data_IF_138641072222
#
_entry.id   IF_138641072222
#
_cell.length_a   1.000
_cell.length_b   1.000
_cell.length_c   1.000
_cell.angle_alpha   90.00
_cell.angle_beta   90.00
_cell.angle_gamma   90.00
#
_symmetry.space_group_name_H-M   'P 1'
#
loop_
_entity.id
_entity.type
_entity.pdbx_description
1 polymer ?
#
# COMPACT_ATOMS: atom_id res chain seq x y z
N UNK A 1 2.73 -69.86 99.79
CA UNK A 1 1.87 -68.23 99.14
C UNK A 1 2.73 -66.93 98.72
N UNK A 2 3.71 -66.74 99.75
CA UNK A 2 4.61 -65.58 99.64
C UNK A 2 5.12 -65.21 98.15
N UNK A 3 5.76 -66.55 97.30
CA UNK A 3 6.81 -66.28 97.00
C UNK A 3 5.66 -66.06 95.45
N UNK A 4 4.57 -66.33 94.92
CA UNK A 4 3.69 -66.57 94.07
C UNK A 4 3.33 -64.82 93.68
N UNK A 5 3.04 -64.53 94.80
CA UNK A 5 2.77 -62.73 95.10
C UNK A 5 4.13 -61.35 94.60
N UNK A 6 4.96 -62.25 94.83
CA UNK A 6 6.73 -61.22 94.19
C UNK A 6 6.90 -61.53 93.19
N UNK A 7 5.96 -62.52 92.20
CA UNK A 7 6.30 -62.87 90.95
C UNK A 7 5.25 -62.25 90.04
N UNK A 8 4.26 -61.54 90.44
CA UNK A 8 3.35 -61.48 90.07
C UNK A 8 2.86 -60.06 89.99
N UNK A 9 3.99 -59.57 91.35
CA UNK A 9 4.35 -58.21 91.46
C UNK A 9 5.73 -57.59 89.85
N UNK A 10 6.21 -58.54 89.56
CA UNK A 10 7.32 -58.05 89.53
C UNK A 10 6.66 -58.41 87.53
N UNK A 11 5.99 -58.90 87.51
CA UNK A 11 5.25 -59.06 85.86
C UNK A 11 4.34 -58.15 85.57
N UNK A 12 3.56 -57.52 86.49
CA UNK A 12 3.13 -56.34 86.77
C UNK A 12 3.83 -55.20 86.47
N UNK A 13 4.57 -55.01 87.37
CA UNK A 13 5.90 -53.68 87.06
C UNK A 13 6.38 -53.74 85.61
N UNK A 14 6.85 -54.87 84.78
CA UNK A 14 7.14 -55.33 83.71
C UNK A 14 6.28 -55.00 82.80
N UNK A 15 4.97 -55.17 83.06
CA UNK A 15 3.96 -54.78 81.87
C UNK A 15 3.75 -53.27 81.71
N UNK A 16 3.93 -52.71 83.06
CA UNK A 16 3.77 -51.39 83.31
C UNK A 16 5.41 -50.41 82.39
N UNK A 17 5.83 -50.91 82.90
CA UNK A 17 7.41 -50.54 82.09
C UNK A 17 7.06 -50.60 80.52
N UNK A 18 6.58 -51.50 80.13
CA UNK A 18 6.68 -51.48 78.52
C UNK A 18 5.44 -51.13 78.67
N UNK A 19 4.30 -50.62 78.89
CA UNK A 19 3.16 -49.91 78.52
C UNK A 19 3.39 -48.42 78.36
N UNK A 20 4.80 -47.75 80.06
CA UNK A 20 5.03 -46.75 79.48
C UNK A 20 5.56 -46.38 78.66
N UNK A 21 6.93 -47.17 78.64
CA UNK A 21 7.74 -46.79 77.03
C UNK A 21 6.94 -46.85 75.67
N UNK A 22 6.23 -47.44 75.47
CA UNK A 22 5.34 -47.65 74.26
C UNK A 22 4.40 -46.61 74.10
N UNK A 23 4.12 -46.06 74.88
CA UNK A 23 3.06 -44.54 75.03
C UNK A 23 4.20 -43.04 74.88
N UNK A 24 5.50 -43.31 75.00
CA UNK A 24 6.87 -42.49 74.76
C UNK A 24 7.29 -42.35 73.61
N UNK A 25 6.49 -43.20 72.59
CA UNK A 25 6.82 -42.65 71.29
C UNK A 25 6.45 -41.52 70.46
N UNK A 26 7.09 -40.31 70.79
CA UNK A 26 7.04 -39.37 70.81
C UNK A 26 6.30 -39.01 69.35
N UNK A 27 6.06 -38.50 68.79
CA UNK A 27 5.30 -37.81 67.61
C UNK A 27 6.19 -37.69 66.29
N UNK A 28 6.55 -38.43 65.55
CA UNK A 28 7.27 -38.22 64.53
C UNK A 28 6.74 -37.23 63.27
N UNK A 29 7.21 -36.29 64.01
CA UNK A 29 6.95 -35.35 62.62
C UNK A 29 7.64 -35.24 60.83
N UNK A 30 6.62 -35.75 59.93
CA UNK A 30 7.55 -36.18 58.56
C UNK A 30 7.46 -34.92 58.45
N UNK A 31 8.32 -34.03 58.21
CA UNK A 31 8.90 -32.95 57.86
C UNK A 31 9.26 -33.27 56.18
N UNK A 32 8.93 -32.32 55.46
CA UNK A 32 9.43 -32.51 54.40
C UNK A 32 10.88 -31.50 53.88
N UNK A 33 12.08 -31.73 53.38
CA UNK A 33 13.04 -30.81 53.57
C UNK A 33 13.66 -31.04 51.97
N UNK A 34 12.92 -29.17 51.93
CA UNK A 34 13.29 -28.76 50.36
C UNK A 34 14.87 -28.50 50.79
N UNK A 35 15.15 -28.85 49.37
CA UNK A 35 16.64 -27.77 49.46
C UNK A 35 16.09 -27.03 48.65
N UNK A 36 16.92 -25.27 49.50
CA UNK A 36 17.11 -23.88 48.93
C UNK A 36 17.95 -23.92 47.40
N UNK A 37 17.03 -24.29 46.30
CA UNK A 37 18.02 -23.62 45.20
C UNK A 37 18.04 -22.19 44.83
N UNK A 38 18.77 -21.85 44.08
CA UNK A 38 18.73 -20.25 43.51
C UNK A 38 18.01 -20.62 42.25
N UNK A 39 16.91 -20.28 41.87
CA UNK A 39 16.21 -20.29 40.72
C UNK A 39 16.51 -18.69 40.62
N UNK A 40 16.37 -18.77 39.01
CA UNK A 40 16.66 -17.30 38.27
C UNK A 40 14.82 -17.05 38.16
N UNK A 41 14.55 -15.93 38.53
CA UNK A 41 12.86 -16.12 38.43
C UNK A 41 13.12 -15.23 36.84
N UNK A 42 12.83 -15.38 35.78
CA UNK A 42 12.40 -14.24 34.99
C UNK A 42 11.28 -14.08 34.45
N UNK A 43 10.98 -12.77 34.67
CA UNK A 43 9.67 -12.04 34.67
C UNK A 43 9.30 -12.81 33.32
N UNK A 44 7.77 -12.48 33.19
CA UNK A 44 7.17 -12.62 31.36
C UNK A 44 6.19 -12.11 31.81
N UNK A 45 5.60 -11.67 30.39
CA UNK A 45 4.54 -10.38 30.13
C UNK A 45 4.26 -11.45 29.13
N UNK A 46 2.78 -11.42 29.41
CA UNK A 46 1.59 -12.33 28.69
C UNK A 46 0.86 -11.03 27.60
N UNK A 47 1.26 -11.03 26.25
CA UNK A 47 0.62 -10.43 25.60
C UNK A 47 -0.13 -10.66 24.66
N UNK A 48 -1.43 -10.31 24.22
CA UNK A 48 -2.22 -10.65 22.87
C UNK A 48 -1.84 -10.43 21.73
N UNK A 49 -2.00 -10.44 20.41
CA UNK A 49 -1.23 -9.94 19.35
C UNK A 49 -1.82 -10.39 18.16
N UNK A 50 -1.31 -9.90 17.23
CA UNK A 50 -1.57 -11.04 15.45
C UNK A 50 -0.87 -10.54 14.99
N UNK A 51 -0.49 -11.28 13.46
CA UNK A 51 0.45 -11.70 12.90
C UNK A 51 0.95 -10.84 11.54
N UNK A 52 1.18 -9.92 11.12
CA UNK A 52 0.72 -9.29 9.98
C UNK A 52 2.30 -9.30 9.04
N UNK A 53 1.55 -8.96 8.17
CA UNK A 53 2.87 -8.58 7.17
C UNK A 53 3.53 -7.39 6.85
N UNK A 54 5.07 -7.72 6.92
CA UNK A 54 5.78 -6.58 6.83
C UNK A 54 5.92 -5.50 5.69
N UNK A 55 5.41 -6.36 4.64
CA UNK A 55 4.88 -5.41 3.17
C UNK A 55 3.72 -6.06 2.94
N UNK A 56 2.87 -4.91 2.88
CA UNK A 56 1.20 -5.61 2.12
C UNK A 56 1.34 -3.90 1.51
N UNK A 57 0.19 -4.46 0.21
CA UNK A 57 -0.05 -3.09 -0.80
C UNK A 57 -1.49 -3.62 -0.83
N UNK A 58 -2.57 -2.39 -0.45
CA UNK A 58 -3.74 -2.77 -0.90
C UNK A 58 -3.55 -1.75 -2.01
N UNK A 59 -4.78 -2.81 -3.52
CA UNK A 59 -4.67 -2.07 -4.41
C UNK A 59 -6.23 -1.47 -4.58
N UNK A 60 -6.22 -0.47 -4.54
CA UNK A 60 -7.35 0.16 -4.49
C UNK A 60 -7.69 0.74 -6.22
N UNK A 61 -8.80 1.12 -6.47
CA UNK A 61 -9.23 1.88 -7.86
C UNK A 61 -9.10 3.03 -7.70
N UNK A 62 -8.46 3.84 -8.92
CA UNK A 62 -8.38 5.27 -9.02
C UNK A 62 -9.59 5.63 -9.75
N UNK A 63 -10.12 4.86 -10.59
CA UNK A 63 -11.27 5.19 -11.77
C UNK A 63 -12.49 4.16 -11.83
N UNK A 64 -13.08 4.80 -11.98
CA UNK A 64 -14.72 3.88 -11.77
C UNK A 64 -14.87 2.84 -13.18
N UNK A 65 -15.41 1.86 -12.81
CA UNK A 65 -15.45 0.97 -13.91
C UNK A 65 -16.01 -0.21 -13.36
N UNK A 66 -16.54 -0.84 -14.23
CA UNK A 66 -17.13 -2.43 -14.32
C UNK A 66 -16.00 -3.51 -14.56
N UNK A 67 -15.76 -4.20 -13.15
CA UNK A 67 -14.70 -5.52 -13.68
C UNK A 67 -15.28 -6.14 -14.92
N UNK A 68 -14.19 -6.46 -15.96
CA UNK A 68 -14.59 -7.38 -17.09
C UNK A 68 -14.03 -8.88 -16.69
N UNK A 69 -12.68 -8.88 -16.14
CA UNK A 69 -12.10 -9.84 -15.26
C UNK A 69 -11.38 -9.64 -14.44
N UNK A 70 -10.83 -10.70 -13.59
CA UNK A 70 -10.57 -11.22 -12.35
C UNK A 70 -9.81 -12.22 -12.89
N UNK A 71 -8.39 -12.67 -13.13
CA UNK A 71 -6.92 -13.02 -13.20
C UNK A 71 -7.10 -14.30 -11.91
N UNK A 72 -6.83 -13.56 -10.98
CA UNK A 72 -6.06 -14.73 -9.56
C UNK A 72 -7.49 -14.93 -8.82
N UNK A 73 -6.79 -15.65 -7.44
CA UNK A 73 -7.89 -16.12 -6.70
C UNK A 73 -7.10 -15.77 -5.10
N UNK A 74 -7.55 -16.00 -4.06
CA UNK A 74 -6.93 -15.67 -3.22
C UNK A 74 -6.18 -16.78 -2.63
N UNK A 75 -4.65 -16.68 -2.47
CA UNK A 75 -3.88 -17.76 -1.88
C UNK A 75 -3.10 -17.24 -3.24
N UNK A 76 -3.20 -16.98 -4.39
CA UNK A 76 -2.01 -17.33 -5.44
C UNK A 76 -1.17 -16.29 -5.18
N UNK A 77 0.02 -17.15 -5.79
CA UNK A 77 1.25 -16.12 -5.92
C UNK A 77 1.25 -15.46 -7.27
N UNK A 78 1.63 -14.23 -7.22
CA UNK A 78 1.55 -13.32 -8.08
C UNK A 78 3.35 -12.86 -7.97
N UNK A 79 3.69 -11.90 -9.49
CA UNK A 79 4.55 -11.43 -9.55
C UNK A 79 4.50 -10.17 -9.74
N UNK A 80 5.89 -9.30 -9.43
CA UNK A 80 5.60 -7.53 -9.93
C UNK A 80 5.13 -7.26 -11.14
N UNK A 81 4.57 -6.73 -11.72
CA UNK A 81 3.86 -6.11 -12.72
C UNK A 81 2.56 -7.20 -13.58
N UNK A 82 2.79 -8.52 -12.90
CA UNK A 82 1.58 -9.19 -13.52
C UNK A 82 0.43 -8.85 -13.44
N UNK A 83 -0.32 -9.21 -14.64
CA UNK A 83 -1.90 -8.41 -14.24
C UNK A 83 -2.98 -9.40 -13.38
N UNK A 84 -3.60 -8.46 -12.61
CA UNK A 84 -4.27 -9.37 -11.61
C UNK A 84 -5.46 -9.41 -11.88
N UNK A 85 -6.56 -8.58 -12.44
CA UNK A 85 -7.72 -7.58 -13.05
C UNK A 85 -7.46 -6.33 -13.64
N UNK A 86 -8.89 -6.59 -14.36
CA UNK A 86 -8.96 -5.12 -15.87
C UNK A 86 -10.54 -4.99 -15.65
N UNK A 87 -10.60 -3.63 -15.73
CA UNK A 87 -11.82 -3.22 -15.40
C UNK A 87 -12.28 -3.07 -17.02
N UNK A 88 -13.47 -3.14 -17.75
CA UNK A 88 -13.92 -2.67 -18.74
C UNK A 88 -13.75 -1.27 -19.68
N UNK A 89 -12.73 -1.27 -20.47
CA UNK A 89 -11.84 -0.63 -21.09
C UNK A 89 -12.23 0.61 -22.41
N UNK A 90 -13.42 0.13 -22.82
CA UNK A 90 -14.07 0.79 -23.92
C UNK A 90 -14.62 2.13 -24.00
N UNK A 91 -14.92 2.71 -22.99
CA UNK A 91 -15.23 3.72 -22.84
C UNK A 91 -13.86 4.54 -22.50
N UNK A 92 -12.82 4.25 -21.95
CA UNK A 92 -11.56 4.85 -21.99
C UNK A 92 -10.89 4.73 -22.96
N UNK A 93 -10.96 3.88 -23.87
CA UNK A 93 -10.45 3.76 -25.08
C UNK A 93 -10.94 4.54 -26.32
N UNK A 94 -12.42 4.89 -25.91
CA UNK A 94 -13.10 6.22 -26.87
C UNK A 94 -12.96 7.18 -26.81
N UNK A 95 -12.61 7.37 -24.94
CA UNK A 95 -11.72 9.36 -24.68
C UNK A 95 -10.19 9.03 -25.38
N UNK A 96 -9.75 8.26 -25.02
CA UNK A 96 -8.53 8.01 -25.86
C UNK A 96 -8.58 8.34 -27.05
N UNK A 97 -9.29 7.66 -28.40
CA UNK A 97 -9.60 8.33 -29.87
C UNK A 97 -10.12 9.30 -29.73
N UNK A 98 -10.92 10.08 -29.17
CA UNK A 98 -11.29 11.33 -29.02
C UNK A 98 -10.28 12.51 -28.98
N UNK A 99 -9.14 12.06 -28.06
CA UNK A 99 -8.67 13.21 -27.36
C UNK A 99 -7.53 13.00 -28.72
N UNK A 100 -6.67 11.73 -29.33
CA UNK A 100 -6.20 11.88 -29.62
C UNK A 100 -6.41 13.00 -31.63
N UNK A 101 -7.90 12.46 -32.09
CA UNK A 101 -8.19 12.96 -32.58
C UNK A 101 -8.12 14.48 -32.54
N UNK A 102 -8.46 14.99 -31.58
CA UNK A 102 -8.08 16.67 -31.27
C UNK A 102 -6.96 16.99 -31.29
N UNK A 103 -6.12 16.12 -30.99
CA UNK A 103 -4.78 16.63 -31.19
C UNK A 103 -4.26 16.28 -32.92
N UNK A 104 -4.85 15.50 -33.47
CA UNK A 104 -4.67 15.82 -34.95
C UNK A 104 -5.01 17.08 -35.38
N UNK A 105 -6.25 17.16 -35.23
CA UNK A 105 -7.05 18.21 -35.48
C UNK A 105 -6.01 19.77 -35.29
N UNK A 106 -5.78 19.78 -34.18
CA UNK A 106 -4.15 20.80 -33.75
C UNK A 106 -3.36 21.15 -34.35
N UNK A 107 -2.65 19.82 -34.78
CA UNK A 107 -1.88 19.38 -35.78
C UNK A 107 -1.40 20.20 -37.08
N UNK A 108 -2.66 20.20 -37.21
CA UNK A 108 -3.18 20.50 -39.10
C UNK A 108 -3.70 21.94 -38.82
N UNK A 109 -3.80 22.45 -37.68
CA UNK A 109 -4.07 24.00 -37.85
C UNK A 109 -2.55 24.24 -37.17
N UNK A 110 -1.44 23.71 -36.96
CA UNK A 110 -0.48 24.22 -36.88
C UNK A 110 0.68 24.71 -38.22
N UNK A 111 0.13 23.54 -38.93
CA UNK A 111 0.74 23.09 -40.60
C UNK A 111 0.05 24.44 -41.68
N UNK A 112 -1.10 24.31 -40.91
CA UNK A 112 -2.26 25.51 -41.68
C UNK A 112 -1.19 26.90 -41.23
N UNK A 113 -1.22 27.52 -40.06
CA UNK A 113 -0.36 28.60 -39.74
C UNK A 113 0.82 28.54 -39.95
N UNK A 114 1.69 27.68 -40.17
CA UNK A 114 3.33 28.04 -40.76
C UNK A 114 3.25 27.97 -41.83
N UNK A 115 2.40 27.46 -43.05
CA UNK A 115 2.04 28.06 -44.16
C UNK A 115 1.89 29.40 -44.54
N UNK A 116 0.69 30.06 -43.65
CA UNK A 116 0.53 31.48 -43.52
C UNK A 116 1.43 32.14 -42.60
N UNK A 117 2.70 31.94 -42.20
CA UNK A 117 3.84 32.62 -41.44
C UNK A 117 4.58 32.84 -43.16
N UNK A 118 4.95 31.39 -43.47
CA UNK A 118 5.66 31.51 -44.74
C UNK A 118 5.24 32.43 -45.59
N UNK A 119 4.20 32.37 -45.91
CA UNK A 119 3.94 33.51 -47.57
C UNK A 119 4.07 34.91 -46.80
N UNK A 120 3.53 35.50 -45.83
CA UNK A 120 3.75 36.61 -44.80
C UNK A 120 5.48 37.25 -45.09
N UNK A 121 6.11 35.67 -44.55
CA UNK A 121 8.14 35.94 -44.01
C UNK A 121 8.05 36.33 -45.36
N UNK A 122 7.42 35.61 -46.67
CA UNK A 122 7.97 35.86 -48.09
C UNK A 122 8.06 37.49 -48.80
N UNK A 123 6.43 37.87 -48.23
CA UNK A 123 6.11 39.36 -49.00
C UNK A 123 7.33 40.34 -47.51
N UNK A 124 7.48 39.98 -46.54
CA UNK A 124 8.28 40.84 -45.46
C UNK A 124 9.21 40.73 -45.85
N UNK A 125 9.95 39.71 -46.65
CA UNK A 125 11.66 39.79 -46.93
C UNK A 125 11.81 40.63 -48.32
N UNK A 126 10.47 40.68 -49.36
CA UNK A 126 10.47 41.64 -50.47
C UNK A 126 10.42 42.63 -50.23
N UNK A 127 9.73 43.03 -49.03
CA UNK A 127 9.48 44.71 -48.57
C UNK A 127 10.44 45.42 -47.79
N UNK A 128 11.33 44.56 -47.27
CA UNK A 128 12.55 44.69 -46.17
C UNK A 128 13.37 45.50 -47.58
N UNK A 129 14.03 44.36 -48.65
CA UNK A 129 15.09 44.93 -49.75
C UNK A 129 14.24 45.83 -50.52
N UNK A 130 13.00 46.19 -50.21
CA UNK A 130 12.44 47.61 -51.30
C UNK A 130 12.84 48.85 -50.14
N UNK A 131 12.10 48.80 -49.13
CA UNK A 131 12.95 49.65 -48.28
C UNK A 131 14.11 50.38 -47.81
N UNK A 132 15.21 49.58 -47.54
CA UNK A 132 16.43 49.32 -47.88
C UNK A 132 17.11 50.10 -49.36
N UNK A 133 16.07 49.42 -50.12
CA UNK A 133 16.10 50.32 -51.55
C UNK A 133 15.58 51.97 -51.49
N UNK A 134 15.60 52.09 -50.43
CA UNK A 134 14.37 53.59 -50.53
C UNK A 134 13.44 53.43 -51.61
N UNK A 135 12.72 51.99 -52.26
CA UNK A 135 11.88 52.35 -52.90
C UNK A 135 10.35 52.24 -52.75
N UNK A 136 10.46 52.14 -51.21
CA UNK A 136 8.81 51.87 -50.32
C UNK A 136 9.04 53.21 -49.25
N UNK A 137 8.08 53.78 -48.49
CA UNK A 137 8.07 54.72 -47.70
C UNK A 137 7.71 53.61 -46.33
N UNK A 138 8.83 54.08 -45.17
CA UNK A 138 8.53 53.35 -43.81
C UNK A 138 6.88 53.34 -43.26
N UNK A 139 5.92 53.67 -43.31
CA UNK A 139 4.53 53.47 -43.48
C UNK A 139 4.52 52.03 -43.81
N UNK A 140 4.53 52.07 -45.18
CA UNK A 140 4.70 50.61 -45.41
C UNK A 140 5.35 49.72 -45.59
N UNK A 141 6.16 49.71 -45.19
CA UNK A 141 7.41 49.07 -44.29
C UNK A 141 6.94 48.47 -43.02
N UNK A 142 6.26 49.04 -42.54
CA UNK A 142 5.97 49.14 -40.66
C UNK A 142 4.33 48.35 -40.32
N UNK A 143 3.79 48.08 -41.85
CA UNK A 143 2.60 47.60 -42.30
C UNK A 143 2.87 45.67 -41.91
N UNK A 144 3.70 45.64 -43.06
CA UNK A 144 4.27 44.31 -43.39
C UNK A 144 5.20 43.83 -42.06
N UNK A 145 5.89 44.42 -41.09
CA UNK A 145 6.89 44.33 -40.38
C UNK A 145 5.62 43.51 -38.92
N UNK A 146 4.25 44.68 -38.72
CA UNK A 146 3.83 44.30 -38.14
C UNK A 146 2.74 43.11 -38.55
N UNK A 147 2.39 42.76 -40.04
CA UNK A 147 1.55 41.24 -40.01
C UNK A 147 2.88 40.39 -39.65
N UNK A 148 4.09 40.29 -39.65
CA UNK A 148 4.93 39.05 -39.64
C UNK A 148 4.81 38.91 -38.15
N UNK A 149 5.28 39.62 -37.81
CA UNK A 149 5.03 39.79 -35.59
C UNK A 149 3.72 39.07 -35.59
N UNK A 150 2.90 39.29 -35.75
CA UNK A 150 1.55 39.37 -35.65
C UNK A 150 1.24 37.38 -36.06
N UNK A 151 2.08 37.10 -37.00
CA UNK A 151 1.49 35.88 -37.45
C UNK A 151 2.65 35.18 -36.92
N UNK A 152 3.73 35.23 -36.73
CA UNK A 152 4.84 34.49 -35.37
C UNK A 152 3.75 33.90 -33.88
N UNK A 153 3.27 35.50 -33.71
CA UNK A 153 2.55 35.48 -32.11
C UNK A 153 1.44 34.47 -32.41
N UNK A 154 0.59 34.24 -33.51
CA UNK A 154 -0.73 33.29 -33.85
C UNK A 154 -0.11 31.87 -34.07
N UNK A 155 1.35 31.70 -34.98
CA UNK A 155 1.54 30.26 -34.77
C UNK A 155 2.25 29.88 -33.76
N UNK A 156 2.77 30.65 -32.63
CA UNK A 156 3.33 30.64 -31.37
C UNK A 156 1.68 30.02 -30.47
N UNK A 157 0.56 30.67 -30.59
CA UNK A 157 -0.46 30.83 -29.50
C UNK A 157 -0.84 28.86 -30.09
N UNK A 158 -1.68 28.38 -31.66
CA UNK A 158 -1.39 27.33 -31.94
C UNK A 158 -0.39 26.17 -31.33
N UNK A 159 0.84 26.60 -31.03
CA UNK A 159 1.85 26.04 -30.73
C UNK A 159 1.21 25.34 -28.81
N UNK A 160 0.79 26.62 -28.32
CA UNK A 160 0.39 25.97 -27.05
C UNK A 160 -1.20 25.51 -26.91
N UNK A 161 -2.14 25.30 -28.12
CA UNK A 161 -3.38 25.11 -27.96
C UNK A 161 -2.42 23.25 -28.77
N UNK A 162 -1.63 22.96 -29.24
CA UNK A 162 -1.37 21.37 -29.23
C UNK A 162 -1.00 20.88 -27.87
N UNK A 163 0.07 21.82 -26.95
CA UNK A 163 0.50 21.38 -25.90
C UNK A 163 -0.78 21.38 -24.78
N UNK A 164 -1.22 21.50 -24.65
CA UNK A 164 -3.26 21.75 -24.28
C UNK A 164 -3.89 20.51 -24.51
N UNK A 165 -4.00 20.15 -25.90
CA UNK A 165 -4.35 19.03 -26.31
C UNK A 165 -3.73 17.95 -26.36
N UNK A 166 -2.90 17.66 -26.23
CA UNK A 166 -1.58 16.70 -26.11
C UNK A 166 -1.42 16.53 -24.59
N UNK A 167 -1.61 17.51 -23.57
CA UNK A 167 -1.58 17.08 -22.32
C UNK A 167 -3.27 16.08 -21.49
N UNK A 168 -4.04 17.09 -22.72
CA UNK A 168 -5.54 15.90 -22.63
C UNK A 168 -5.66 14.53 -22.98
N UNK A 169 -4.70 14.39 -24.18
CA UNK A 169 -5.10 13.11 -24.22
C UNK A 169 -3.99 12.30 -23.24
N UNK A 170 -3.10 13.04 -22.53
CA UNK A 170 -1.71 12.15 -21.97
C UNK A 170 -2.95 11.56 -20.66
N UNK A 171 -3.86 12.65 -20.37
CA UNK A 171 -4.74 12.39 -18.43
C UNK A 171 -5.67 10.91 -19.29
N UNK A 172 -6.09 10.88 -20.27
CA UNK A 172 -7.52 10.28 -21.35
C UNK A 172 -6.47 8.79 -20.87
N UNK A 173 -5.34 8.89 -21.80
CA UNK A 173 -4.19 7.25 -21.99
C UNK A 173 -4.17 7.00 -20.46
N UNK A 174 -3.77 7.49 -19.16
CA UNK A 174 -3.57 7.49 -17.85
C UNK A 174 -4.38 7.07 -17.37
N UNK A 175 -5.98 7.56 -17.45
CA UNK A 175 -7.21 6.87 -17.35
C UNK A 175 -7.19 5.56 -18.12
N UNK A 176 -6.89 5.49 -19.13
CA UNK A 176 -7.28 3.79 -19.57
C UNK A 176 -6.17 3.01 -18.72
N UNK A 177 -4.58 3.43 -18.72
CA UNK A 177 -3.99 2.85 -18.42
C UNK A 177 -4.37 2.07 -16.93
N UNK A 178 -4.76 2.98 -16.17
CA UNK A 178 -5.43 2.51 -14.62
C UNK A 178 -6.78 1.86 -14.73
N UNK A 179 -7.29 1.04 -15.95
CA UNK A 179 -8.12 -0.14 -15.80
C UNK A 179 -7.70 -1.66 -15.81
N UNK A 180 -6.05 -0.94 -15.83
CA UNK A 180 -5.67 -2.81 -15.92
C UNK A 180 -4.80 -2.74 -14.24
N UNK A 181 -5.53 -3.27 -13.58
CA UNK A 181 -4.52 -3.43 -12.31
C UNK A 181 -3.30 -4.76 -12.17
N UNK A 182 -1.97 -3.84 -12.10
CA UNK A 182 -0.72 -5.10 -11.76
C UNK A 182 -0.51 -5.12 -10.31
N UNK A 183 0.44 -6.42 -10.18
CA UNK A 183 0.59 -6.19 -8.47
C UNK A 183 2.06 -5.04 -9.04
N UNK A 184 1.91 -4.35 -7.81
CA UNK A 184 3.49 -3.42 -7.84
C UNK A 184 4.85 -4.14 -6.58
N UNK A 185 4.52 -5.48 -6.38
CA UNK A 185 5.23 -6.40 -5.90
C UNK A 185 5.33 -8.36 -6.11
N UNK A 186 5.98 -8.78 -5.51
CA UNK A 186 6.49 -10.21 -5.59
C UNK A 186 5.64 -10.16 -4.39
N UNK A 187 4.53 -11.30 -4.11
CA UNK A 187 3.92 -12.22 -3.01
C UNK A 187 2.84 -13.02 -3.40
N UNK A 188 2.02 -12.69 -2.34
CA UNK A 188 0.77 -14.00 -2.69
C UNK A 188 -0.67 -12.09 -1.92
N UNK A 189 -1.56 -13.16 -3.38
CA UNK A 189 -3.15 -12.50 -3.05
C UNK A 189 -3.80 -13.05 -1.57
N UNK A 190 -3.54 -12.07 -1.06
CA UNK A 190 -4.17 -12.27 0.95
C UNK A 190 -5.63 -12.27 0.85
N UNK A 191 -6.29 -11.07 -0.28
CA UNK A 191 -7.65 -10.75 -0.43
C UNK A 191 -8.27 -10.89 -1.59
N UNK A 192 -9.02 -11.17 -2.30
CA UNK A 192 -9.72 -10.53 -4.03
C UNK A 192 -11.32 -10.31 -3.14
N UNK A 193 -11.74 -8.37 -2.92
CA UNK A 193 -12.66 -8.38 -2.47
C UNK A 193 -13.60 -7.64 -3.17
N UNK A 194 -13.57 -8.31 -5.08
CA UNK A 194 -14.00 -7.97 -5.93
C UNK A 194 -14.86 -8.81 -6.80
N UNK A 195 -15.87 -8.83 -7.43
CA UNK A 195 -16.19 -9.79 -8.28
C UNK A 195 -16.40 -9.85 -9.87
N UNK A 196 -16.54 -10.37 -10.85
CA UNK A 196 -16.42 -10.23 -12.00
C UNK A 196 -17.56 -9.34 -12.15
N UNK A 197 -17.86 -8.14 -12.99
CA UNK A 197 -19.25 -7.75 -13.14
C UNK A 197 -19.26 -6.46 -11.95
N UNK A 198 -18.88 -6.47 -10.84
CA UNK A 198 -19.05 -5.83 -10.29
C UNK A 198 -18.43 -4.22 -10.56
N UNK A 199 -18.89 -3.18 -9.91
CA UNK A 199 -18.14 -1.84 -10.03
C UNK A 199 -17.26 -1.27 -9.21
N UNK A 200 -15.76 -1.23 -9.49
CA UNK A 200 -14.98 -0.42 -8.76
C UNK A 200 -15.80 1.25 -8.75
N UNK A 201 -15.09 1.43 -6.98
CA UNK A 201 -15.30 3.10 -7.19
C UNK A 201 -14.25 3.63 -6.92
N UNK A 202 -13.78 4.69 -7.16
CA UNK A 202 -13.03 5.24 -7.43
C UNK A 202 -12.79 6.10 -5.53
N UNK A 203 -11.17 6.33 -4.82
CA UNK A 203 -11.84 6.95 -3.62
C UNK A 203 -11.81 8.41 -3.70
N UNK A 204 -12.50 9.40 -2.90
CA UNK A 204 -12.25 10.29 -3.00
C UNK A 204 -12.06 11.36 -1.32
N UNK A 205 -11.69 12.60 -1.26
CA UNK A 205 -10.79 12.91 -0.02
C UNK A 205 -11.66 12.46 1.19
N UNK A 206 -12.89 12.13 1.27
CA UNK A 206 -14.07 11.68 2.16
C UNK A 206 -14.02 10.21 2.38
N UNK A 207 -13.72 9.73 1.46
CA UNK A 207 -14.61 8.65 1.05
C UNK A 207 -13.46 7.27 0.57
N UNK A 208 -12.75 6.59 1.63
CA UNK A 208 -11.87 5.40 0.64
C UNK A 208 -12.36 4.63 -0.22
N UNK A 209 -11.84 4.13 -1.96
CA UNK A 209 -11.99 3.28 -2.77
C UNK A 209 -12.22 2.27 -2.35
N UNK A 210 -12.69 1.41 -3.09
CA UNK A 210 -13.01 -0.16 -3.14
C UNK A 210 -12.00 -0.95 -3.06
N UNK A 211 -11.07 -1.20 -1.88
CA UNK A 211 -10.44 -2.40 -1.93
C UNK A 211 -10.80 -3.49 -2.91
N UNK A 212 -9.61 -3.83 -3.99
CA UNK A 212 -9.87 -4.64 -4.71
C UNK A 212 -9.03 -6.08 -4.55
N UNK A 213 -8.04 -5.75 -4.16
CA UNK A 213 -7.09 -6.63 -3.89
C UNK A 213 -5.73 -6.29 -2.83
N UNK A 214 -5.45 -7.47 -2.19
CA UNK A 214 -4.35 -7.42 -1.34
C UNK A 214 -3.29 -8.02 -1.37
N UNK A 215 -1.94 -7.42 -1.49
CA UNK A 215 -0.80 -8.19 -1.97
C UNK A 215 -0.23 -8.35 -1.14
N UNK A 216 0.30 -9.46 -0.12
CA UNK A 216 1.57 -9.27 0.78
C UNK A 216 2.67 -10.06 0.42
N UNK A 217 4.18 -9.11 0.84
CA UNK A 217 5.10 -10.65 0.94
C UNK A 217 5.11 -11.34 1.65
N UNK A 218 4.55 -12.60 1.59
CA UNK A 218 4.96 -14.16 3.11
C UNK A 218 6.28 -13.84 3.81
N UNK A 219 7.51 -13.57 3.21
CA UNK A 219 8.60 -13.55 3.30
C UNK A 219 9.06 -13.05 4.69
N UNK A 220 8.46 -12.15 5.26
CA UNK A 220 8.26 -11.30 6.71
C UNK A 220 7.61 -10.92 7.23
N UNK A 221 7.04 -11.71 7.96
CA UNK A 221 6.08 -11.51 9.21
C UNK A 221 6.50 -11.33 10.24
N UNK A 222 5.69 -9.94 10.98
CA UNK A 222 5.65 -9.13 12.09
C UNK A 222 4.43 -9.60 13.20
N UNK A 223 4.97 -9.33 14.35
CA UNK A 223 3.66 -9.92 15.68
C UNK A 223 3.88 -8.36 15.99
N UNK A 224 1.92 -7.94 15.63
CA UNK A 224 2.02 -6.61 16.39
C UNK A 224 1.46 -7.07 17.78
N UNK A 225 1.55 -7.16 18.85
CA UNK A 225 1.36 -7.43 20.56
C UNK A 225 1.01 -6.17 21.08
N UNK A 226 -0.15 -6.12 21.56
CA UNK A 226 -0.69 -5.05 22.43
C UNK A 226 -0.33 -4.91 23.86
N UNK A 227 0.51 -4.60 24.50
CA UNK A 227 1.38 -4.57 25.62
C UNK A 227 0.22 -3.73 26.87
N UNK A 228 0.08 -4.13 28.03
CA UNK A 228 -0.24 -3.29 29.19
C UNK A 228 0.22 -1.90 29.49
N UNK A 229 -0.25 -0.66 29.27
CA UNK A 229 0.78 0.33 30.13
C UNK A 229 1.90 0.06 31.36
N UNK A 230 0.89 -0.88 32.14
CA UNK A 230 2.04 -1.03 33.51
C UNK A 230 3.28 -2.28 33.21
N UNK A 231 3.16 -3.14 32.27
CA UNK A 231 3.88 -3.99 31.67
C UNK A 231 5.18 -3.26 30.63
N UNK A 232 5.20 -2.23 30.13
CA UNK A 232 6.12 -2.06 29.19
C UNK A 232 7.56 -1.39 29.89
N UNK A 233 7.34 -1.30 30.77
CA UNK A 233 8.61 -0.68 31.74
C UNK A 233 9.68 -2.05 31.84
N UNK A 234 9.05 -3.14 31.71
CA UNK A 234 9.71 -4.60 31.58
C UNK A 234 9.56 -5.26 30.45
N UNK A 235 10.06 -4.31 29.37
CA UNK A 235 10.44 -4.84 28.18
C UNK A 235 11.66 -4.15 27.49
N UNK A 236 12.72 -5.39 27.12
CA UNK A 236 14.04 -4.76 26.57
C UNK A 236 13.69 -5.31 25.35
N UNK A 237 13.94 -4.32 24.19
CA UNK A 237 14.00 -4.52 22.74
C UNK A 237 15.44 -4.66 22.11
#
# INVERSE_FOLDING_TARGET
>A
MKKNLIILGVVVALVALAYFKSNSAGEVFQVNLANAEIQEIKSSILASGTLIYKEQVELRSEVIGQVSEVLIEEGDQVSQGQVLMRLEPRTFAADVEQQAAYVRIQTIAIERQEKQLENIASQWQRNLNLYERKMIGQDAFELIDNQYALAKIDLRSRGEALLQAQATLDKAQERLDKTVFRSPINGVATSVDIKVGETAISGTTNIAGSNLITVADPSSILVEVEVDEADIANIEL
#
